data_IF_069002792271
#
_entry.id   IF_069002792271
#
_cell.length_a   1.000
_cell.length_b   1.000
_cell.length_c   1.000
_cell.angle_alpha   90.00
_cell.angle_beta   90.00
_cell.angle_gamma   90.00
#
_symmetry.space_group_name_H-M   'P 1'
#
loop_
_entity.id
_entity.type
_entity.pdbx_description
1 polymer ?
#
# COMPACT_ATOMS: atom_id res chain seq x y z
N UNK A 1 20.89 1.61 -35.59
CA UNK A 1 20.24 0.60 -34.57
C UNK A 1 21.14 1.18 -33.55
N UNK A 2 20.69 0.30 -32.66
CA UNK A 2 21.48 1.39 -30.99
C UNK A 2 22.53 1.15 -30.99
N UNK A 3 23.04 -0.25 -32.17
CA UNK A 3 24.88 -0.64 -31.93
C UNK A 3 25.48 0.44 -32.41
N UNK A 4 25.30 1.19 -33.25
CA UNK A 4 26.01 2.15 -33.40
C UNK A 4 25.78 3.43 -32.56
N UNK A 5 24.85 3.71 -31.99
CA UNK A 5 25.13 4.58 -30.79
C UNK A 5 26.07 4.52 -29.64
N UNK A 6 26.34 2.83 -29.37
CA UNK A 6 26.80 2.43 -28.18
C UNK A 6 28.29 2.18 -28.84
N UNK A 7 28.53 2.23 -30.22
CA UNK A 7 29.96 2.09 -31.08
C UNK A 7 30.54 3.52 -30.27
N UNK A 8 29.64 4.90 -30.30
CA UNK A 8 30.35 5.81 -29.90
C UNK A 8 30.48 6.13 -28.40
N UNK A 9 30.66 5.35 -27.39
CA UNK A 9 31.19 5.05 -26.38
C UNK A 9 30.69 6.60 -25.49
N UNK A 10 29.88 7.70 -25.98
CA UNK A 10 29.31 8.98 -25.13
C UNK A 10 27.99 8.13 -24.62
N UNK A 11 27.36 8.05 -25.20
CA UNK A 11 26.07 7.43 -24.36
C UNK A 11 26.17 6.54 -23.52
N UNK A 12 26.84 5.68 -23.46
CA UNK A 12 27.48 4.49 -22.44
C UNK A 12 28.11 5.31 -21.32
N UNK A 13 29.09 5.99 -21.35
CA UNK A 13 29.92 6.94 -20.78
C UNK A 13 29.55 7.53 -20.03
N UNK A 14 28.33 7.95 -20.28
CA UNK A 14 27.69 9.24 -19.98
C UNK A 14 26.29 8.86 -18.57
N UNK A 15 26.25 7.15 -18.96
CA UNK A 15 24.79 7.09 -17.85
C UNK A 15 25.49 5.87 -17.02
N UNK A 16 26.65 5.40 -16.99
CA UNK A 16 27.38 4.09 -16.35
C UNK A 16 29.02 4.45 -16.80
N UNK A 17 29.70 5.13 -16.72
CA UNK A 17 31.08 4.85 -17.36
C UNK A 17 31.50 3.83 -18.20
N UNK A 18 31.00 2.79 -18.68
CA UNK A 18 31.03 1.28 -18.95
C UNK A 18 31.30 1.72 -20.66
N UNK A 19 32.67 1.55 -21.10
CA UNK A 19 33.09 0.39 -22.18
C UNK A 19 34.27 0.94 -23.27
N UNK A 20 34.73 1.86 -22.47
CA UNK A 20 36.24 2.61 -23.22
C UNK A 20 37.50 2.21 -22.41
N UNK A 21 37.52 1.01 -21.72
CA UNK A 21 38.99 0.30 -20.54
C UNK A 21 38.79 1.02 -19.70
N UNK A 22 38.16 2.18 -19.66
CA UNK A 22 38.14 3.16 -17.85
C UNK A 22 36.87 2.21 -16.91
N UNK A 23 37.32 2.10 -16.10
CA UNK A 23 36.38 0.94 -14.87
C UNK A 23 35.57 1.91 -14.73
N UNK A 24 33.87 1.61 -14.94
CA UNK A 24 32.87 2.08 -15.26
C UNK A 24 32.42 2.20 -14.03
N UNK A 25 32.22 3.56 -13.09
CA UNK A 25 31.40 3.51 -11.79
C UNK A 25 30.27 2.69 -12.01
N UNK A 26 29.76 2.30 -11.09
CA UNK A 26 28.47 1.82 -10.58
C UNK A 26 28.24 2.84 -10.30
N UNK A 27 26.62 3.65 -10.26
CA UNK A 27 25.93 4.40 -9.70
C UNK A 27 26.04 4.65 -8.35
N UNK A 28 25.90 5.59 -7.49
CA UNK A 28 26.28 6.08 -6.43
C UNK A 28 24.90 5.77 -5.42
N UNK A 29 24.52 4.98 -4.56
CA UNK A 29 22.98 4.76 -3.90
C UNK A 29 23.35 5.22 -2.56
N UNK A 30 22.68 6.36 -2.39
CA UNK A 30 22.37 6.96 -0.60
C UNK A 30 20.39 6.83 -0.46
N UNK A 31 20.52 6.85 1.26
CA UNK A 31 19.64 7.56 1.24
C UNK A 31 18.03 6.22 1.33
N UNK A 32 19.12 5.23 1.80
CA UNK A 32 18.01 4.33 2.15
C UNK A 32 16.58 4.27 3.13
N UNK A 33 15.87 4.32 2.78
CA UNK A 33 14.15 4.57 3.72
C UNK A 33 13.48 3.54 3.32
N UNK A 34 13.53 2.83 4.50
CA UNK A 34 11.90 1.82 4.91
C UNK A 34 10.76 2.32 5.05
N UNK A 35 9.91 2.72 4.37
CA UNK A 35 8.50 2.54 4.33
C UNK A 35 7.43 1.68 5.53
N UNK A 36 7.15 1.62 6.70
CA UNK A 36 6.87 0.70 7.64
C UNK A 36 5.28 0.28 7.13
N UNK A 37 5.43 -0.02 6.05
CA UNK A 37 4.08 -0.38 5.24
C UNK A 37 3.43 -1.59 5.42
N UNK A 38 2.57 -2.34 6.40
CA UNK A 38 1.80 -3.60 5.79
C UNK A 38 1.41 -4.50 4.90
N UNK A 39 1.22 -4.83 4.19
CA UNK A 39 1.89 -6.36 4.89
C UNK A 39 3.60 -6.47 4.94
N UNK A 40 4.07 -5.73 3.76
CA UNK A 40 5.02 -5.44 4.04
C UNK A 40 5.69 -4.45 3.40
N UNK A 41 6.75 -3.98 4.40
CA UNK A 41 8.12 -2.96 4.05
C UNK A 41 8.06 -2.65 2.32
N UNK A 42 7.94 -0.94 2.18
CA UNK A 42 8.46 -0.74 1.10
C UNK A 42 9.64 0.41 1.12
N UNK A 43 10.51 0.25 0.31
CA UNK A 43 11.86 1.00 0.44
C UNK A 43 11.93 2.05 -0.66
N UNK A 44 12.54 2.88 -0.29
CA UNK A 44 13.19 3.76 -1.16
C UNK A 44 14.78 3.92 -1.21
N UNK A 45 15.38 4.51 -2.78
CA UNK A 45 16.70 4.66 -2.40
C UNK A 45 17.33 5.82 -3.37
N UNK A 46 17.79 7.11 -3.15
CA UNK A 46 18.52 7.75 -4.28
C UNK A 46 19.75 7.21 -4.88
N UNK A 47 19.81 7.75 -6.31
CA UNK A 47 20.41 7.24 -7.50
C UNK A 47 21.55 8.35 -7.84
N UNK A 48 22.51 8.67 -7.92
CA UNK A 48 23.03 9.11 -8.73
C UNK A 48 24.22 8.37 -9.65
N UNK A 49 23.67 8.77 -11.07
CA UNK A 49 24.62 8.78 -12.48
C UNK A 49 25.92 9.04 -12.64
N UNK A 50 26.65 8.09 -12.95
CA UNK A 50 28.36 8.73 -13.03
C UNK A 50 28.52 9.83 -13.66
N UNK A 51 27.46 10.07 -14.99
CA UNK A 51 28.03 11.57 -15.15
C UNK A 51 26.48 12.53 -14.94
N UNK A 52 26.01 12.55 -14.01
CA UNK A 52 24.52 13.57 -13.88
C UNK A 52 24.84 14.09 -11.99
N UNK A 53 24.65 15.13 -12.56
CA UNK A 53 24.22 15.75 -10.94
C UNK A 53 22.68 15.79 -10.53
N UNK A 54 22.04 14.79 -11.28
CA UNK A 54 20.90 14.35 -11.26
C UNK A 54 20.71 13.40 -9.98
N UNK A 55 19.51 13.30 -8.79
CA UNK A 55 19.63 12.33 -7.96
C UNK A 55 18.17 11.86 -8.49
N UNK A 56 17.67 10.70 -8.74
CA UNK A 56 16.85 10.17 -8.28
C UNK A 56 16.32 9.40 -7.29
N UNK A 57 14.77 9.35 -6.93
CA UNK A 57 14.11 8.31 -6.00
C UNK A 57 14.16 7.38 -6.20
N UNK A 58 14.36 5.90 -6.34
CA UNK A 58 14.25 4.82 -6.89
C UNK A 58 13.12 3.94 -5.97
N UNK A 59 12.13 3.19 -6.23
CA UNK A 59 11.32 3.09 -5.70
C UNK A 59 11.48 1.13 -5.30
N UNK A 60 11.04 0.78 -4.60
CA UNK A 60 11.42 -0.51 -4.21
C UNK A 60 10.04 -1.27 -3.62
N UNK A 61 9.48 -2.72 -4.08
CA UNK A 61 8.61 -2.95 -3.51
C UNK A 61 8.47 -3.65 -2.06
N UNK A 62 9.63 -4.03 -1.89
CA UNK A 62 9.95 -4.83 -0.56
C UNK A 62 11.77 -5.15 -0.52
N UNK A 63 12.19 -5.09 0.60
CA UNK A 63 13.59 -5.94 1.12
C UNK A 63 14.47 -6.61 0.13
N UNK A 64 13.38 -7.58 -0.60
CA UNK A 64 14.45 -8.33 -1.27
C UNK A 64 14.69 -7.72 -2.90
N UNK A 65 14.03 -6.54 -3.38
CA UNK A 65 14.58 -5.77 -4.25
C UNK A 65 15.70 -4.59 -3.99
N UNK A 66 15.65 -4.99 -2.67
CA UNK A 66 16.97 -3.83 -2.53
C UNK A 66 18.25 -4.38 -2.49
N UNK A 67 18.05 -6.17 -2.08
CA UNK A 67 19.20 -6.76 -1.69
C UNK A 67 19.59 -7.73 -3.17
N UNK A 68 18.48 -8.23 -4.28
CA UNK A 68 18.93 -8.91 -4.87
C UNK A 68 19.66 -7.72 -6.20
N UNK A 69 20.83 -7.89 -6.86
CA UNK A 69 21.32 -6.96 -7.07
C UNK A 69 20.82 -7.01 -8.75
N UNK A 70 19.94 -8.07 -9.15
CA UNK A 70 19.23 -8.10 -10.77
C UNK A 70 17.62 -6.75 -11.01
N UNK A 71 17.01 -7.53 -9.66
CA UNK A 71 16.07 -6.44 -9.54
C UNK A 71 16.26 -4.78 -9.11
N UNK A 72 17.43 -4.55 -8.02
CA UNK A 72 17.72 -3.56 -7.89
C UNK A 72 17.80 -2.76 -9.49
N UNK A 73 19.01 -3.64 -10.19
CA UNK A 73 19.14 -2.89 -11.41
C UNK A 73 17.74 -2.59 -12.37
N UNK A 74 17.35 -3.47 -12.29
CA UNK A 74 15.84 -3.31 -12.87
C UNK A 74 14.92 -2.18 -12.54
N UNK A 75 15.18 -1.91 -10.85
CA UNK A 75 14.51 -0.52 -10.50
C UNK A 75 15.00 0.84 -11.37
N UNK A 76 16.49 0.73 -11.01
CA UNK A 76 17.23 1.64 -11.44
C UNK A 76 17.33 2.16 -12.84
N UNK A 77 17.08 0.66 -13.67
CA UNK A 77 16.93 1.19 -15.16
C UNK A 77 15.64 1.46 -15.84
N UNK A 78 14.51 1.80 -14.95
CA UNK A 78 13.02 2.28 -15.11
C UNK A 78 13.14 4.12 -15.20
N UNK A 79 14.57 4.45 -14.63
CA UNK A 79 14.31 5.92 -14.85
C UNK A 79 15.82 6.18 -15.58
N UNK A 80 16.48 5.24 -15.48
CA UNK A 80 18.08 5.32 -16.49
C UNK A 80 17.99 5.28 -18.03
N UNK A 81 16.63 4.51 -18.14
CA UNK A 81 16.30 3.96 -19.29
C UNK A 81 17.22 2.80 -20.15
N UNK A 82 18.40 2.19 -19.42
CA UNK A 82 19.08 0.99 -19.12
C UNK A 82 19.80 0.18 -17.93
N UNK A 83 19.72 -1.09 -17.35
CA UNK A 83 19.94 -1.16 -16.27
C UNK A 83 21.72 -1.27 -15.98
N UNK A 84 22.01 -0.38 -14.80
CA UNK A 84 23.99 -0.30 -14.87
C UNK A 84 24.49 -1.97 -14.72
N UNK A 85 25.41 -2.24 -15.30
CA UNK A 85 26.75 -3.15 -15.65
C UNK A 85 25.99 -4.09 -14.14
N UNK A 86 25.85 -5.30 -14.39
CA UNK A 86 26.20 -5.97 -13.38
C UNK A 86 28.07 -6.15 -12.53
N UNK A 87 27.61 -5.78 -11.22
CA UNK A 87 29.31 -5.78 -10.50
C UNK A 87 29.52 -7.27 -9.98
N UNK A 88 31.08 -7.87 -9.59
CA UNK A 88 30.99 -8.89 -9.01
C UNK A 88 30.09 -8.99 -7.30
N UNK A 89 29.86 -9.97 -6.91
CA UNK A 89 29.15 -10.39 -5.39
C UNK A 89 30.02 -9.50 -4.38
N UNK A 90 31.60 -9.10 -4.19
CA UNK A 90 32.05 -8.64 -3.02
C UNK A 90 32.10 -7.45 -3.54
N UNK A 91 31.61 -6.57 -4.67
CA UNK A 91 31.67 -5.49 -4.91
C UNK A 91 30.22 -4.60 -4.65
N UNK A 92 29.32 -5.49 -4.65
CA UNK A 92 27.65 -5.52 -4.78
C UNK A 92 27.51 -5.55 -2.90
N UNK A 93 28.11 -6.55 -2.71
CA UNK A 93 27.84 -6.43 -0.85
C UNK A 93 28.46 -5.36 -0.46
N UNK A 94 29.79 -4.50 -1.18
CA UNK A 94 29.99 -3.31 -0.13
C UNK A 94 29.10 -2.23 -0.70
N UNK A 95 28.38 -2.21 -1.71
CA UNK A 95 27.70 -0.98 -2.21
C UNK A 95 26.24 -1.63 -1.29
N UNK A 96 26.05 -2.52 -1.25
CA UNK A 96 24.95 -2.82 0.09
C UNK A 96 24.81 -2.40 1.13
N UNK A 97 26.63 -2.86 2.36
CA UNK A 97 27.12 -2.16 3.10
C UNK A 97 26.63 -1.04 3.38
N UNK A 98 27.12 0.01 2.05
CA UNK A 98 27.11 1.45 2.11
C UNK A 98 26.04 2.08 2.31
N UNK A 99 24.99 1.55 1.81
CA UNK A 99 23.40 1.72 1.27
C UNK A 99 22.79 1.72 2.62
N UNK A 100 23.30 0.54 3.31
CA UNK A 100 22.23 0.31 4.48
C UNK A 100 22.58 1.26 6.02
N UNK A 101 24.32 1.49 5.80
CA UNK A 101 24.53 2.52 6.43
C UNK A 101 23.37 4.00 6.58
N UNK A 102 23.31 4.35 5.45
CA UNK A 102 22.23 5.42 5.38
C UNK A 102 20.68 5.32 5.85
N UNK A 103 20.39 3.95 6.00
CA UNK A 103 19.31 3.55 6.51
C UNK A 103 18.75 4.20 7.45
N UNK A 104 17.09 4.86 7.02
CA UNK A 104 16.36 5.39 7.81
C UNK A 104 15.15 4.89 8.11
N UNK A 105 14.00 4.80 8.95
CA UNK A 105 12.82 4.21 8.75
C UNK A 105 11.71 5.83 8.91
N UNK A 106 10.80 5.57 8.26
CA UNK A 106 9.89 6.21 7.75
C UNK A 106 8.05 6.05 8.24
N UNK A 107 7.59 6.69 9.28
CA UNK A 107 6.04 6.15 9.45
C UNK A 107 5.70 5.92 7.61
N UNK A 108 4.48 5.28 7.66
CA UNK A 108 4.07 5.35 6.57
C UNK A 108 3.03 6.24 6.01
N UNK A 109 2.72 7.07 4.64
CA UNK A 109 2.00 8.31 4.42
C UNK A 109 0.99 8.31 4.88
N UNK A 110 0.07 9.61 5.56
CA UNK A 110 -1.07 9.20 6.10
C UNK A 110 -2.00 8.62 5.01
N UNK A 111 -3.13 7.67 5.29
CA UNK A 111 -3.80 7.40 4.43
C UNK A 111 -3.56 5.50 4.01
N UNK A 112 -2.52 5.51 4.25
CA UNK A 112 -1.89 4.12 3.80
C UNK A 112 -1.94 2.62 4.28
N UNK A 113 -1.95 3.15 5.81
CA UNK A 113 -2.25 2.09 6.45
C UNK A 113 -3.53 1.11 6.38
N UNK A 114 -3.31 -0.16 6.63
CA UNK A 114 -4.54 -1.16 6.28
C UNK A 114 -5.54 -0.35 7.26
N UNK A 115 -5.15 -0.21 9.05
CA UNK A 115 -6.50 0.01 9.53
C UNK A 115 -7.07 1.30 9.22
N UNK A 116 -6.27 3.20 8.50
CA UNK A 116 -7.06 3.92 7.50
C UNK A 116 -7.55 3.53 6.48
N UNK A 117 -7.50 2.70 5.62
CA UNK A 117 -7.97 2.27 4.60
C UNK A 117 -9.19 1.68 4.30
N UNK A 118 -9.02 0.39 5.82
CA UNK A 118 -10.27 0.23 6.20
C UNK A 118 -10.94 0.63 7.07
N UNK A 119 -10.67 1.89 7.55
CA UNK A 119 -12.33 3.09 8.24
C UNK A 119 -12.36 3.82 7.19
N UNK A 120 -11.89 4.17 6.10
CA UNK A 120 -12.27 4.59 5.17
C UNK A 120 -13.73 4.26 3.99
N UNK A 121 -13.20 2.55 3.97
CA UNK A 121 -14.03 2.14 3.14
C UNK A 121 -15.19 1.96 4.22
N UNK A 122 -15.49 1.61 5.48
CA UNK A 122 -16.06 1.99 6.61
C UNK A 122 -16.76 2.55 6.46
N UNK A 123 -16.34 3.87 6.81
CA UNK A 123 -17.45 5.25 6.85
C UNK A 123 -17.64 5.34 5.05
N UNK A 124 -17.33 5.11 4.25
CA UNK A 124 -18.05 5.15 2.82
C UNK A 124 -19.15 4.15 2.94
N UNK A 125 -18.75 2.82 3.37
CA UNK A 125 -20.02 2.04 3.68
C UNK A 125 -20.90 2.22 3.84
N UNK A 126 -20.64 2.69 5.68
CA UNK A 126 -21.77 3.41 6.52
C UNK A 126 -22.73 4.79 6.23
N UNK A 127 -21.86 5.05 5.91
CA UNK A 127 -22.52 6.88 5.52
C UNK A 127 -23.15 6.26 3.30
N UNK A 128 -22.81 5.75 3.78
CA UNK A 128 -23.58 4.92 1.56
C UNK A 128 -25.10 4.73 1.21
N UNK A 129 -25.50 3.94 0.63
CA UNK A 129 -26.87 3.80 0.08
C UNK A 129 -27.27 3.45 1.18
N UNK A 130 -28.84 3.64 1.81
CA UNK A 130 -29.04 2.73 2.64
C UNK A 130 -30.03 2.16 1.89
N UNK A 131 -30.50 1.08 2.65
CA UNK A 131 -31.01 -0.34 1.92
C UNK A 131 -32.70 0.00 2.02
N UNK A 132 -33.27 0.30 1.28
CA UNK A 132 -35.21 0.51 1.39
C UNK A 132 -36.03 -0.98 1.51
N UNK A 133 -35.36 -2.00 0.93
CA UNK A 133 -35.68 -2.83 0.99
C UNK A 133 -34.71 -4.25 1.04
N UNK A 134 -35.17 -5.94 0.86
CA UNK A 134 -34.30 -6.87 1.28
C UNK A 134 -33.63 -6.84 -0.53
N UNK A 135 -34.14 -6.41 -1.50
CA UNK A 135 -33.41 -6.54 -2.93
C UNK A 135 -32.23 -5.43 -2.86
N UNK A 136 -32.50 -3.69 -2.39
CA UNK A 136 -31.65 -3.03 -1.93
C UNK A 136 -30.19 -3.98 -1.01
N UNK A 137 -31.05 -3.99 -0.25
CA UNK A 137 -29.68 -4.86 0.76
C UNK A 137 -29.17 -6.09 0.18
N UNK A 138 -29.42 -6.78 -0.16
CA UNK A 138 -29.17 -8.12 -1.37
C UNK A 138 -27.98 -7.69 -2.23
N UNK A 139 -27.93 -6.69 -3.08
CA UNK A 139 -27.67 -5.50 -4.00
C UNK A 139 -25.95 -4.98 -3.16
N UNK A 140 -26.17 -5.13 -1.80
CA UNK A 140 -25.00 -4.30 -1.24
C UNK A 140 -25.28 -3.19 -0.50
N UNK A 141 -26.64 -2.64 -0.56
CA UNK A 141 -27.46 -1.14 0.36
C UNK A 141 -26.85 -1.48 1.90
N UNK A 142 -27.05 -0.62 2.89
CA UNK A 142 -26.25 -0.85 4.33
C UNK A 142 -27.84 -0.65 5.13
N UNK A 143 -28.31 -1.74 6.19
CA UNK A 143 -29.65 -1.32 6.70
C UNK A 143 -29.32 -0.91 8.18
N UNK A 144 -29.86 0.35 8.30
CA UNK A 144 -29.58 1.12 9.83
C UNK A 144 -30.82 0.30 10.50
N UNK A 145 -31.05 -0.12 11.80
CA UNK A 145 -32.16 -0.47 12.35
C UNK A 145 -31.70 -0.10 13.92
N UNK A 146 -32.11 0.56 14.08
CA UNK A 146 -31.72 1.18 15.68
C UNK A 146 -30.17 1.90 15.60
N UNK A 147 -29.35 1.84 16.40
CA UNK A 147 -27.76 2.74 16.41
C UNK A 147 -27.15 1.89 15.69
N UNK A 148 -27.61 0.64 15.24
CA UNK A 148 -26.64 -0.34 14.06
C UNK A 148 -26.63 0.00 12.96
N UNK A 149 -25.25 -0.80 12.34
CA UNK A 149 -25.68 -0.47 10.75
C UNK A 149 -24.84 -1.80 10.46
N UNK A 150 -25.56 -2.24 9.32
CA UNK A 150 -25.79 -4.06 9.00
C UNK A 150 -25.65 -3.80 7.70
N UNK A 151 -24.65 -4.84 7.46
CA UNK A 151 -24.46 -5.40 5.84
C UNK A 151 -23.27 -6.30 5.45
N UNK A 152 -23.19 -7.02 4.09
CA UNK A 152 -22.62 -8.27 4.16
C UNK A 152 -21.49 -8.08 3.67
N UNK A 153 -20.84 -8.68 5.10
CA UNK A 153 -19.40 -8.41 4.40
C UNK A 153 -18.69 -9.43 3.20
N UNK A 154 -19.08 -10.03 3.08
CA UNK A 154 -18.72 -10.30 1.44
C UNK A 154 -18.45 -9.36 0.11
N UNK A 155 -19.56 -8.48 0.20
CA UNK A 155 -20.24 -7.55 -0.33
C UNK A 155 -19.16 -6.06 -0.31
N UNK A 156 -19.20 -6.21 0.84
CA UNK A 156 -17.74 -4.83 1.55
C UNK A 156 -16.57 -5.99 1.42
N UNK A 157 -16.27 -7.03 1.25
CA UNK A 157 -14.46 -7.28 0.99
C UNK A 157 -13.94 -6.96 -0.50
N UNK A 158 -15.26 -7.66 -1.36
CA UNK A 158 -15.33 -7.34 -2.99
C UNK A 158 -15.11 -6.20 -2.97
N UNK A 159 -16.01 -4.78 -2.46
CA UNK A 159 -15.12 -3.78 -2.87
C UNK A 159 -13.99 -3.61 -2.43
N UNK A 160 -13.61 -3.29 -1.24
CA UNK A 160 -12.06 -3.67 -0.58
C UNK A 160 -11.22 -4.36 -1.65
N UNK A 161 -11.47 -5.39 -2.23
CA UNK A 161 -10.02 -6.16 -2.66
C UNK A 161 -10.27 -5.13 -4.41
N UNK A 162 -11.53 -5.05 -5.03
CA UNK A 162 -11.57 -4.00 -6.10
C UNK A 162 -10.49 -2.60 -5.88
N UNK A 163 -10.48 -1.97 -4.62
CA UNK A 163 -9.79 -0.70 -4.36
C UNK A 163 -8.61 -1.02 -3.62
N UNK A 164 -7.41 -2.47 -4.08
CA UNK A 164 -6.51 -2.48 -4.08
C UNK A 164 -6.19 -3.37 -2.45
N UNK A 165 -7.07 -4.06 -1.87
CA UNK A 165 -7.11 -4.28 -0.24
C UNK A 165 -6.11 -5.59 -0.59
N UNK A 166 -5.31 -6.03 0.12
CA UNK A 166 -4.29 -7.10 -0.24
C UNK A 166 -4.42 -8.24 0.62
N UNK A 167 -5.43 -8.24 1.92
CA UNK A 167 -5.33 -9.17 2.89
C UNK A 167 -6.54 -9.84 2.31
N UNK A 168 -6.25 -11.17 2.26
CA UNK A 168 -7.36 -12.40 2.22
C UNK A 168 -8.87 -12.05 3.42
N UNK A 169 -10.05 -12.70 3.05
CA UNK A 169 -11.14 -12.28 3.77
C UNK A 169 -11.02 -12.70 5.04
N UNK A 170 -10.79 -13.96 5.15
CA UNK A 170 -10.71 -14.64 6.56
C UNK A 170 -10.10 -13.23 7.50
N UNK A 171 -8.87 -13.07 6.90
CA UNK A 171 -7.81 -11.76 7.71
C UNK A 171 -8.14 -10.92 7.54
N UNK A 172 -9.02 -10.27 7.17
CA UNK A 172 -9.77 -8.69 6.89
C UNK A 172 -11.20 -8.94 8.11
N UNK A 173 -11.55 -9.73 8.46
CA UNK A 173 -12.92 -9.74 9.24
C UNK A 173 -12.32 -10.25 10.49
N UNK A 174 -10.80 -10.57 11.07
CA UNK A 174 -10.05 -10.55 12.35
C UNK A 174 -9.77 -9.09 12.64
N UNK A 175 -9.06 -8.70 11.42
CA UNK A 175 -8.52 -6.99 11.40
C UNK A 175 -9.89 -6.14 11.91
N UNK A 176 -11.23 -6.42 11.54
CA UNK A 176 -12.44 -5.75 11.58
C UNK A 176 -12.97 -6.05 13.26
N UNK A 177 -12.27 -7.26 13.63
CA UNK A 177 -12.73 -6.87 15.05
C UNK A 177 -11.61 -6.48 15.69
N UNK A 178 -10.96 -6.70 15.41
CA UNK A 178 -9.56 -6.30 16.21
C UNK A 178 -9.83 -4.12 16.52
N UNK A 179 -9.44 -3.86 15.33
CA UNK A 179 -9.11 -2.52 15.43
C UNK A 179 -10.86 -1.80 15.42
N UNK A 180 -11.85 -2.86 15.58
CA UNK A 180 -13.03 -1.89 16.15
C UNK A 180 -13.89 -2.64 17.03
N UNK A 181 -13.06 -3.15 17.88
CA UNK A 181 -13.28 -4.02 18.84
C UNK A 181 -14.47 -3.31 20.18
N UNK A 182 -14.15 -2.05 20.25
CA UNK A 182 -14.95 -1.12 21.17
C UNK A 182 -16.08 -0.39 20.28
N UNK A 183 -16.55 -0.74 18.85
CA UNK A 183 -17.52 -0.35 18.26
C UNK A 183 -18.59 -1.55 18.08
N UNK A 184 -18.59 -2.04 19.55
CA UNK A 184 -19.99 -3.60 18.92
C UNK A 184 -20.15 -4.18 17.76
N UNK A 185 -18.51 -4.33 16.99
CA UNK A 185 -18.67 -4.95 15.99
C UNK A 185 -19.13 -6.91 16.26
N UNK A 186 -20.10 -7.12 15.47
CA UNK A 186 -20.96 -8.44 15.51
C UNK A 186 -20.48 -9.34 14.18
N UNK A 187 -19.81 -10.36 13.43
CA UNK A 187 -20.41 -10.89 12.64
C UNK A 187 -21.76 -12.31 12.94
N UNK A 188 -22.48 -11.74 12.40
CA UNK A 188 -23.61 -12.16 12.71
C UNK A 188 -24.28 -13.27 11.29
N UNK A 189 -24.48 -14.79 11.65
CA UNK A 189 -24.37 -15.49 10.75
C UNK A 189 -25.61 -15.29 9.80
N UNK A 190 -26.68 -15.08 10.39
CA UNK A 190 -27.93 -14.77 9.72
C UNK A 190 -29.16 -13.65 10.88
N UNK A 191 -29.27 -12.64 10.05
CA UNK A 191 -30.58 -11.81 10.19
C UNK A 191 -31.42 -12.05 9.22
N UNK A 192 -32.85 -12.08 9.95
CA UNK A 192 -34.40 -11.96 9.19
C UNK A 192 -34.76 -10.25 9.33
N UNK A 193 -34.75 -9.26 8.63
CA UNK A 193 -35.22 -8.37 8.27
C UNK A 193 -36.92 -8.35 8.23
N UNK A 194 -37.57 -7.27 9.15
CA UNK A 194 -38.61 -7.10 8.22
C UNK A 194 -39.20 -6.75 7.00
N UNK A 195 -40.38 -7.46 6.53
CA UNK A 195 -40.94 -7.59 5.40
C UNK A 195 -41.46 -6.18 5.03
N UNK A 196 -41.14 -5.25 4.10
CA UNK A 196 -42.30 -4.57 3.76
C UNK A 196 -44.00 -4.71 3.61
N UNK A 197 -44.29 -6.58 2.97
CA UNK A 197 -44.92 -6.66 2.72
C UNK A 197 -45.90 -7.64 3.82
N UNK A 198 -46.92 -6.98 4.86
CA UNK A 198 -47.58 -7.83 5.66
C UNK A 198 -47.91 -9.69 5.44
N UNK A 199 -47.02 -10.18 6.20
CA UNK A 199 -46.99 -11.73 6.42
C UNK A 199 -46.48 -11.81 5.18
N UNK A 200 -45.37 -11.76 4.41
CA UNK A 200 -44.16 -12.19 4.22
C UNK A 200 -43.04 -12.58 4.67
N UNK A 201 -42.53 -13.51 5.19
CA UNK A 201 -41.06 -13.57 6.07
C UNK A 201 -39.43 -13.27 4.90
N UNK A 202 -39.16 -12.53 4.92
CA UNK A 202 -38.41 -12.15 4.25
C UNK A 202 -37.18 -14.00 4.38
N UNK A 203 -36.37 -14.10 3.32
CA UNK A 203 -35.28 -15.24 3.62
C UNK A 203 -34.38 -14.64 3.95
N UNK A 204 -33.85 -15.03 5.67
CA UNK A 204 -32.81 -14.44 6.36
C UNK A 204 -31.54 -14.37 5.31
N UNK A 205 -30.74 -12.95 5.82
CA UNK A 205 -29.56 -12.69 5.07
C UNK A 205 -28.48 -13.63 5.80
N UNK A 206 -27.47 -13.91 5.28
CA UNK A 206 -26.35 -14.71 6.16
C UNK A 206 -25.03 -13.78 6.02
N UNK A 207 -24.18 -14.10 6.90
CA UNK A 207 -22.87 -13.70 6.87
C UNK A 207 -22.53 -11.64 7.12
N UNK A 208 -23.69 -11.32 7.95
CA UNK A 208 -23.40 -9.93 8.00
C UNK A 208 -22.81 -9.44 9.21
N UNK A 209 -22.16 -7.90 8.90
CA UNK A 209 -21.34 -7.26 10.05
C UNK A 209 -22.63 -6.58 10.42
N UNK A 210 -22.61 -6.29 11.96
CA UNK A 210 -23.09 -5.24 12.67
C UNK A 210 -22.19 -4.43 12.91
N UNK A 211 -22.06 -2.90 12.90
CA UNK A 211 -21.50 -2.17 14.39
C UNK A 211 -22.29 -0.83 14.38
N UNK A 212 -22.39 -0.64 15.68
CA UNK A 212 -22.17 0.49 16.51
C UNK A 212 -22.19 1.81 15.38
N UNK A 213 -22.68 2.55 14.91
CA UNK A 213 -22.70 4.37 14.18
C UNK A 213 -22.03 5.18 15.36
N UNK A 214 -22.98 5.43 16.32
CA UNK A 214 -22.52 6.08 17.70
C UNK A 214 -20.77 5.87 17.67
N UNK A 215 -20.56 4.77 17.82
CA UNK A 215 -19.17 4.40 18.43
C UNK A 215 -18.25 4.35 17.37
N UNK A 216 -18.62 4.15 16.46
CA UNK A 216 -17.95 4.40 14.96
C UNK A 216 -17.30 5.47 14.15
N UNK A 217 -18.50 6.53 14.60
CA UNK A 217 -17.79 7.75 14.55
C UNK A 217 -17.18 8.45 15.54
N UNK A 218 -17.56 7.77 16.96
CA UNK A 218 -16.22 8.54 18.05
C UNK A 218 -14.90 8.07 17.31
N UNK A 219 -14.75 7.26 16.44
CA UNK A 219 -13.04 6.26 16.10
C UNK A 219 -12.46 7.70 15.73
N UNK A 220 -11.13 8.01 16.77
CA UNK A 220 -10.23 8.96 16.09
C UNK A 220 -9.25 8.34 15.35
N UNK A 221 -9.16 8.50 14.03
CA UNK A 221 -7.80 7.85 13.48
C UNK A 221 -6.62 8.52 13.85
N UNK A 222 -6.18 8.36 14.91
CA UNK A 222 -4.63 9.37 15.38
C UNK A 222 -3.63 8.91 14.25
N UNK A 223 -3.68 10.23 12.94
CA UNK A 223 -3.41 10.87 12.03
C UNK A 223 -2.03 10.97 12.69
N UNK A 224 -0.59 10.12 12.69
CA UNK A 224 0.19 10.97 12.98
C UNK A 224 0.58 12.09 12.96
N UNK A 225 0.66 13.19 13.29
CA UNK A 225 0.58 14.81 12.99
C UNK A 225 2.44 14.63 13.07
N UNK A 226 2.73 14.43 12.03
CA UNK A 226 3.90 14.97 11.46
C UNK A 226 4.13 16.46 11.63
N UNK A 227 4.72 16.91 12.90
CA UNK A 227 5.17 18.49 12.96
C UNK A 227 5.77 18.82 12.17
N UNK A 228 5.41 19.68 11.28
CA UNK A 228 5.52 20.58 9.96
C UNK A 228 5.88 21.79 10.75
N UNK A 229 6.17 21.73 11.93
CA UNK A 229 6.95 22.68 12.82
C UNK A 229 8.27 22.82 13.29
N UNK A 230 8.98 22.81 12.39
CA UNK A 230 10.15 23.01 12.27
C UNK A 230 11.04 23.98 11.23
N UNK A 231 10.78 25.34 11.21
CA UNK A 231 11.22 26.21 10.81
C UNK A 231 12.61 26.22 9.78
N UNK A 232 11.80 27.15 8.81
CA UNK A 232 12.18 27.83 7.73
C UNK A 232 13.26 29.02 9.18
N UNK A 233 14.10 29.04 9.23
CA UNK A 233 15.05 30.25 9.55
C UNK A 233 16.43 29.86 8.82
#
# INVERSE_FOLDING_TARGET
PISDYCKKGICVKRKFGVLCGSKGSYPILTNLVKIDLEPEAEYTFDVTLPDGEDVRTVHCKNVEHVNDQRKRRNAISKYAGFPPPMIKSGDDQKVLEDLYRTLTVQDPPIGTTPKEKLHDQLHQKINGARAQNDVSFKSGGVLIDDDFAYFKFANFYNKLKNNGWKYPEDKTGVMIQEFYKDCNVEFIEEKRFPSQKKGEYNTPTKHLIKISIEKFQSVKILHNKINYDKEII
#
